data_IF_773855209988
#
_entry.id   IF_773855209988
#
_cell.length_a   1.000
_cell.length_b   1.000
_cell.length_c   1.000
_cell.angle_alpha   90.00
_cell.angle_beta   90.00
_cell.angle_gamma   90.00
#
_symmetry.space_group_name_H-M   'P 1'
#
loop_
_entity.id
_entity.type
_entity.pdbx_description
1 polymer ?
#
# COMPACT_ATOMS: atom_id res chain seq x y z
N UNK A 1 42.21 31.01 -21.39
CA UNK A 1 40.67 31.07 -20.33
C UNK A 1 39.64 30.66 -21.58
N UNK A 2 39.61 29.42 -21.28
CA UNK A 2 38.39 29.04 -22.41
C UNK A 2 37.51 27.47 -21.00
N UNK A 3 36.22 27.87 -21.42
CA UNK A 3 35.30 26.96 -20.78
C UNK A 3 35.05 25.65 -20.62
N UNK A 4 34.63 25.13 -19.17
CA UNK A 4 34.35 23.56 -19.29
C UNK A 4 32.87 23.44 -18.22
N UNK A 5 31.74 23.81 -18.62
CA UNK A 5 30.57 23.58 -17.82
C UNK A 5 30.68 22.10 -18.48
N UNK A 6 30.65 21.29 -17.29
CA UNK A 6 30.69 19.86 -17.26
C UNK A 6 29.02 19.85 -16.44
N UNK A 7 28.22 19.64 -17.50
CA UNK A 7 27.04 18.53 -17.45
C UNK A 7 26.53 17.83 -16.37
N UNK A 8 25.27 18.87 -15.72
CA UNK A 8 24.52 17.47 -14.62
C UNK A 8 23.73 16.74 -16.01
N UNK A 9 24.10 15.85 -15.39
CA UNK A 9 23.40 14.52 -16.19
C UNK A 9 22.21 14.33 -15.31
N UNK A 10 20.87 14.22 -16.39
CA UNK A 10 19.76 14.23 -15.77
C UNK A 10 19.70 12.69 -15.85
N UNK A 11 19.28 11.97 -14.50
CA UNK A 11 18.70 10.69 -14.36
C UNK A 11 17.14 10.51 -14.97
N UNK A 12 17.33 9.85 -16.40
CA UNK A 12 16.15 9.50 -17.04
C UNK A 12 16.05 8.16 -16.17
N UNK A 13 15.33 8.11 -15.41
CA UNK A 13 14.82 6.54 -14.60
C UNK A 13 13.95 5.85 -15.94
N UNK A 14 14.86 4.95 -16.03
CA UNK A 14 14.15 3.70 -17.11
C UNK A 14 13.12 3.17 -16.32
N UNK A 15 11.88 2.50 -16.75
CA UNK A 15 10.60 1.58 -16.87
C UNK A 15 11.39 0.23 -16.67
N UNK A 16 12.64 -0.36 -16.62
CA UNK A 16 13.18 -1.40 -16.37
C UNK A 16 13.53 -1.29 -15.03
N UNK A 17 13.84 -0.59 -14.51
CA UNK A 17 14.10 -0.39 -13.06
C UNK A 17 13.08 0.01 -12.00
N UNK A 18 11.88 0.03 -13.10
CA UNK A 18 10.49 0.13 -12.28
C UNK A 18 10.03 -1.12 -10.85
N UNK A 19 9.91 -0.59 -10.28
CA UNK A 19 9.08 -1.93 -8.91
C UNK A 19 7.92 -0.87 -7.99
N UNK A 20 7.01 -1.87 -7.66
CA UNK A 20 6.21 -1.74 -7.11
C UNK A 20 6.00 -0.85 -6.07
N UNK A 21 5.45 0.18 -5.99
CA UNK A 21 4.96 1.61 -5.54
C UNK A 21 6.20 2.93 -5.82
N UNK A 22 6.57 2.33 -6.85
CA UNK A 22 6.90 4.13 -7.64
C UNK A 22 5.94 4.14 -8.29
N UNK A 23 6.01 6.13 -8.18
CA UNK A 23 5.05 7.14 -8.68
C UNK A 23 5.17 6.66 -10.56
N UNK A 24 4.27 7.12 -11.14
CA UNK A 24 4.45 7.26 -12.72
C UNK A 24 3.54 8.04 -13.21
N UNK A 25 3.77 8.66 -14.30
CA UNK A 25 2.72 9.53 -15.08
C UNK A 25 2.88 8.83 -16.34
N UNK A 26 1.58 8.66 -16.74
CA UNK A 26 0.98 8.06 -17.88
C UNK A 26 1.31 9.20 -19.06
N UNK A 27 1.67 8.21 -20.20
CA UNK A 27 1.76 9.37 -21.54
C UNK A 27 1.62 7.93 -22.66
N UNK A 28 1.04 8.51 -23.78
CA UNK A 28 1.24 8.13 -25.08
C UNK A 28 -0.25 6.69 -24.59
N UNK A 29 -1.15 7.17 -24.16
CA UNK A 29 -2.37 6.20 -24.11
C UNK A 29 -3.28 6.42 -25.39
N UNK A 30 -3.22 5.68 -26.12
CA UNK A 30 -4.54 5.91 -27.38
C UNK A 30 -5.99 6.03 -26.74
N UNK A 31 -6.46 4.75 -26.13
CA UNK A 31 -8.16 4.27 -25.74
C UNK A 31 -8.20 5.01 -24.68
N UNK A 32 -7.43 5.36 -24.07
CA UNK A 32 -7.41 6.15 -22.53
C UNK A 32 -7.04 7.33 -22.41
N UNK A 33 -6.74 8.35 -23.80
CA UNK A 33 -6.12 9.35 -23.77
C UNK A 33 -6.42 10.02 -22.69
N UNK A 34 -7.61 10.74 -21.83
CA UNK A 34 -7.59 11.18 -20.78
C UNK A 34 -6.91 10.70 -19.70
N UNK A 35 -6.25 9.74 -19.68
CA UNK A 35 -5.35 9.36 -18.30
C UNK A 35 -4.01 9.78 -18.92
N UNK A 36 -3.69 10.35 -19.84
CA UNK A 36 -2.28 10.93 -20.39
C UNK A 36 -1.97 12.02 -19.41
N UNK A 37 -0.84 12.29 -18.82
CA UNK A 37 -0.72 13.16 -17.62
C UNK A 37 -0.87 13.24 -16.23
N UNK A 38 -1.28 12.19 -16.05
CA UNK A 38 -2.19 11.64 -14.69
C UNK A 38 -1.22 10.91 -14.44
N UNK A 39 -1.12 10.80 -12.58
CA UNK A 39 -0.09 10.52 -11.84
C UNK A 39 -0.89 9.03 -11.06
N UNK A 40 -0.30 7.98 -11.04
CA UNK A 40 -0.67 6.96 -10.70
C UNK A 40 0.57 6.18 -10.01
N UNK A 41 0.30 5.12 -8.99
CA UNK A 41 1.52 4.40 -8.32
C UNK A 41 1.37 2.66 -9.12
N UNK A 42 2.45 2.51 -9.41
CA UNK A 42 2.75 0.89 -9.80
C UNK A 42 2.36 0.03 -8.78
N UNK A 43 1.49 -0.70 -8.98
CA UNK A 43 0.40 -2.02 -7.94
C UNK A 43 1.62 -3.01 -8.11
N UNK A 44 1.42 -3.41 -9.27
CA UNK A 44 2.50 -4.81 -9.70
C UNK A 44 2.58 -5.17 -11.46
N UNK A 45 3.85 -5.78 -11.83
CA UNK A 45 3.39 -6.14 -13.39
C UNK A 45 3.11 -7.53 -13.65
N UNK A 46 2.12 -7.48 -14.13
CA UNK A 46 1.56 -8.83 -15.27
C UNK A 46 1.76 -9.27 -15.78
N UNK A 47 2.99 -10.06 -15.93
CA UNK A 47 3.37 -10.77 -16.23
C UNK A 47 3.14 -11.65 -18.06
N UNK A 48 2.02 -12.10 -17.72
CA UNK A 48 0.99 -12.45 -18.62
C UNK A 48 0.98 -11.76 -19.60
N UNK A 49 0.56 -10.69 -19.20
CA UNK A 49 -0.29 -9.54 -20.15
C UNK A 49 1.30 -8.25 -20.57
N UNK A 50 2.40 -8.68 -20.22
CA UNK A 50 3.56 -7.38 -20.30
C UNK A 50 3.02 -6.20 -20.23
N UNK A 51 2.20 -5.70 -19.09
CA UNK A 51 1.50 -4.89 -18.44
C UNK A 51 1.63 -4.71 -16.82
N UNK A 52 2.25 -3.60 -17.01
CA UNK A 52 1.54 -2.74 -15.26
C UNK A 52 0.59 -2.43 -15.09
N UNK A 53 -0.34 -3.14 -14.17
CA UNK A 53 -1.29 -2.58 -12.87
C UNK A 53 -0.61 -1.44 -12.18
N UNK A 54 -1.52 -0.11 -12.54
CA UNK A 54 -1.16 1.24 -12.04
C UNK A 54 -2.68 1.56 -11.60
N UNK A 55 -2.12 2.09 -10.25
CA UNK A 55 -3.59 2.50 -9.71
C UNK A 55 -3.22 4.03 -10.30
N UNK A 56 -4.65 5.07 -10.48
CA UNK A 56 -4.90 6.31 -10.57
C UNK A 56 -4.73 7.14 -9.07
N UNK A 57 -4.13 8.24 -9.13
CA UNK A 57 -4.29 8.84 -7.82
C UNK A 57 -5.62 9.20 -7.27
N UNK A 58 -6.18 9.99 -8.97
CA UNK A 58 -7.32 10.48 -9.16
C UNK A 58 -9.24 9.74 -8.97
N UNK A 59 -8.66 8.43 -9.73
CA UNK A 59 -10.38 7.81 -9.27
C UNK A 59 -9.85 6.35 -9.08
N UNK A 60 -8.72 6.24 -8.39
CA UNK A 60 -8.29 5.34 -7.73
C UNK A 60 -8.48 3.44 -8.39
N UNK A 61 -8.80 3.65 -9.78
CA UNK A 61 -8.97 2.86 -10.82
C UNK A 61 -7.52 1.92 -11.09
N UNK A 62 -7.66 0.68 -11.39
CA UNK A 62 -6.71 0.18 -11.51
C UNK A 62 -6.41 0.17 -13.27
N UNK A 63 -5.83 0.42 -13.78
CA UNK A 63 -5.10 0.64 -15.18
C UNK A 63 -3.87 -0.07 -15.52
N UNK A 64 -4.27 -0.93 -16.76
CA UNK A 64 -3.07 -1.80 -17.50
C UNK A 64 -2.47 -0.88 -18.18
N UNK A 65 -1.42 -0.74 -18.02
CA UNK A 65 -0.15 0.11 -18.90
C UNK A 65 0.65 -0.90 -19.46
N UNK A 66 1.14 -0.25 -20.91
CA UNK A 66 2.21 -0.98 -21.14
C UNK A 66 3.36 -0.10 -20.37
N UNK A 67 4.57 -0.77 -20.63
CA UNK A 67 6.00 -0.13 -19.83
C UNK A 67 6.13 1.61 -20.45
N UNK A 68 6.03 1.63 -21.91
CA UNK A 68 6.61 2.23 -22.82
C UNK A 68 5.37 3.43 -22.70
N UNK A 69 3.94 3.06 -22.04
CA UNK A 69 2.97 4.30 -21.83
C UNK A 69 2.80 4.78 -20.48
N UNK A 70 4.04 4.50 -19.89
CA UNK A 70 4.39 5.17 -18.58
C UNK A 70 5.62 5.58 -18.13
N UNK A 71 5.89 6.71 -17.68
CA UNK A 71 7.20 7.30 -16.93
C UNK A 71 7.18 7.12 -15.69
N UNK A 72 8.74 7.15 -15.47
CA UNK A 72 8.91 6.99 -13.62
C UNK A 72 8.69 8.47 -12.98
N UNK A 73 7.72 9.19 -12.32
CA UNK A 73 8.11 10.14 -12.30
C UNK A 73 8.89 10.13 -10.84
N UNK A 74 10.12 10.57 -11.29
CA UNK A 74 11.16 10.98 -10.31
C UNK A 74 10.46 11.46 -8.90
N UNK A 75 11.10 10.28 -7.75
CA UNK A 75 11.15 10.94 -6.21
C UNK A 75 12.16 12.24 -6.73
N UNK A 76 11.41 13.04 -7.35
CA UNK A 76 12.01 14.52 -6.18
C UNK A 76 11.29 14.24 -5.11
N UNK A 77 11.98 13.65 -4.43
CA UNK A 77 11.45 14.20 -2.74
C UNK A 77 11.15 15.81 -2.76
N UNK A 78 10.25 16.28 -2.72
CA UNK A 78 9.98 17.80 -1.99
C UNK A 78 11.15 18.17 -1.04
N UNK A 79 12.41 18.02 -1.45
CA UNK A 79 12.95 18.66 -0.20
C UNK A 79 12.66 20.03 -0.65
N UNK A 80 11.43 20.59 0.68
CA UNK A 80 10.77 21.87 0.00
C UNK A 80 12.20 22.61 0.82
N UNK A 81 13.28 23.40 0.10
CA UNK A 81 14.05 23.88 0.03
C UNK A 81 13.19 25.08 0.42
N UNK A 82 12.95 25.62 1.62
CA UNK A 82 12.71 26.82 1.85
C UNK A 82 13.94 27.76 2.55
N UNK A 83 14.17 28.97 1.09
CA UNK A 83 14.99 29.31 1.62
C UNK A 83 14.86 30.52 3.01
N UNK A 84 15.33 30.65 4.04
CA UNK A 84 15.04 31.68 5.04
C UNK A 84 14.95 32.77 4.96
N UNK A 85 13.97 33.71 4.55
CA UNK A 85 14.02 34.59 4.06
C UNK A 85 14.91 36.38 4.99
N UNK A 86 15.38 35.71 6.32
CA UNK A 86 15.53 36.54 6.87
C UNK A 86 17.36 35.89 6.89
N UNK A 87 17.51 34.96 6.45
CA UNK A 87 18.94 34.76 6.74
C UNK A 87 20.00 34.45 5.07
N UNK A 88 19.03 33.83 4.01
CA UNK A 88 19.24 33.69 2.92
C UNK A 88 20.37 32.35 2.47
N UNK A 89 19.98 31.42 3.55
CA UNK A 89 20.90 29.99 3.91
C UNK A 89 20.04 28.98 3.40
N UNK A 90 20.19 28.37 2.23
CA UNK A 90 19.27 27.26 2.24
C UNK A 90 19.55 25.92 3.63
N UNK A 91 18.39 25.70 4.01
CA UNK A 91 17.99 25.21 5.20
C UNK A 91 17.85 23.67 4.54
N UNK A 92 18.13 22.30 5.05
CA UNK A 92 17.77 21.11 4.43
C UNK A 92 17.04 20.02 5.59
N UNK A 93 15.40 20.91 5.29
CA UNK A 93 14.62 19.79 6.16
C UNK A 93 15.17 17.77 5.43
N UNK A 94 15.92 17.58 6.81
CA UNK A 94 15.85 15.68 6.25
C UNK A 94 14.34 15.46 6.87
N UNK A 95 14.20 14.38 6.17
CA UNK A 95 12.51 13.85 6.64
C UNK A 95 12.82 13.67 8.53
N UNK A 96 12.18 14.11 8.90
CA UNK A 96 12.40 13.26 10.49
C UNK A 96 11.97 12.13 10.06
N UNK A 97 12.60 11.40 10.71
CA UNK A 97 12.26 9.98 11.26
C UNK A 97 10.85 10.24 12.44
N UNK A 98 10.00 10.99 11.57
CA UNK A 98 8.72 11.26 12.14
C UNK A 98 7.53 9.67 12.46
N UNK A 99 8.16 8.95 13.67
CA UNK A 99 6.96 8.08 14.02
C UNK A 99 6.16 9.00 14.52
N UNK A 100 4.89 9.32 13.30
CA UNK A 100 3.75 9.93 13.28
C UNK A 100 3.13 9.15 14.34
N UNK A 101 2.51 9.01 15.55
CA UNK A 101 1.84 8.51 16.41
C UNK A 101 0.92 7.78 15.08
N UNK A 102 0.49 6.54 15.63
CA UNK A 102 -0.31 5.55 15.00
C UNK A 102 -1.45 6.46 15.92
N UNK A 103 -2.23 7.19 15.20
CA UNK A 103 -3.78 7.47 15.51
C UNK A 103 -3.84 7.02 17.02
N UNK A 104 -3.78 7.52 18.06
CA UNK A 104 -4.39 6.65 19.12
C UNK A 104 -5.36 5.66 18.67
N UNK A 105 -5.47 4.56 19.17
CA UNK A 105 -6.68 3.90 19.10
C UNK A 105 -7.51 4.34 19.56
N UNK A 106 -8.29 4.89 19.64
CA UNK A 106 -9.51 5.69 20.22
C UNK A 106 -10.30 4.16 21.09
N UNK A 107 -9.91 4.39 22.15
CA UNK A 107 -10.42 2.90 23.00
C UNK A 107 -12.12 2.31 23.16
N UNK A 108 -12.69 3.08 21.96
CA UNK A 108 -13.85 2.74 21.75
C UNK A 108 -14.13 1.22 19.80
N UNK A 109 -12.90 1.30 19.41
CA UNK A 109 -12.40 0.38 18.62
C UNK A 109 -12.34 -1.06 19.26
N UNK A 110 -11.72 -1.46 20.31
CA UNK A 110 -11.63 -2.61 20.54
C UNK A 110 -12.54 -3.65 20.52
N UNK A 111 -12.50 -4.44 19.69
CA UNK A 111 -13.61 -5.89 19.42
C UNK A 111 -13.04 -6.84 20.01
N UNK A 112 -13.96 -7.45 20.77
CA UNK A 112 -13.63 -9.12 21.34
C UNK A 112 -14.12 -9.97 20.42
N UNK A 113 -15.39 -10.38 19.44
CA UNK A 113 -15.54 -10.94 18.94
C UNK A 113 -15.36 -10.80 17.52
N UNK A 114 -15.52 -12.02 17.03
CA UNK A 114 -15.26 -12.55 15.67
C UNK A 114 -16.45 -11.84 14.63
N UNK A 115 -17.56 -11.66 15.32
CA UNK A 115 -18.43 -11.14 14.54
C UNK A 115 -18.66 -9.52 14.34
N UNK A 116 -18.17 -9.00 15.82
CA UNK A 116 -18.13 -7.53 15.92
C UNK A 116 -16.95 -7.08 15.12
N UNK A 117 -15.42 -7.97 14.65
CA UNK A 117 -14.39 -7.74 13.81
C UNK A 117 -14.69 -7.43 12.13
N UNK A 118 -15.64 -8.77 12.22
CA UNK A 118 -16.51 -9.05 10.85
C UNK A 118 -17.31 -7.63 10.44
N UNK A 119 -17.96 -7.20 11.09
CA UNK A 119 -18.99 -5.93 10.58
C UNK A 119 -17.45 -4.29 10.94
N UNK A 120 -16.95 -4.70 12.06
CA UNK A 120 -15.98 -3.41 11.97
C UNK A 120 -15.12 -3.25 10.15
N UNK A 121 -14.97 -4.66 9.82
CA UNK A 121 -14.66 -4.55 8.55
C UNK A 121 -15.66 -4.03 7.36
N UNK A 122 -16.75 -4.61 7.82
CA UNK A 122 -17.71 -4.03 6.66
C UNK A 122 -18.27 -2.76 6.34
N UNK A 123 -17.66 -2.41 7.76
CA UNK A 123 -18.17 -0.97 8.07
C UNK A 123 -16.94 -0.12 7.36
N UNK A 124 -15.57 -0.51 7.60
CA UNK A 124 -14.83 -0.15 6.86
C UNK A 124 -14.74 0.34 5.26
N UNK A 125 -15.47 -0.77 4.94
CA UNK A 125 -15.40 -0.77 3.31
C UNK A 125 -16.01 0.29 3.30
N UNK A 126 -17.47 0.48 3.36
CA UNK A 126 -18.64 1.02 3.77
C UNK A 126 -18.26 2.65 3.59
N UNK A 127 -17.81 3.37 4.98
CA UNK A 127 -16.91 4.57 4.90
C UNK A 127 -16.38 4.94 3.80
N UNK A 128 -15.69 4.21 3.38
CA UNK A 128 -14.49 4.63 2.01
C UNK A 128 -13.91 3.25 1.48
N UNK A 129 -13.54 3.53 -0.49
CA UNK A 129 -12.72 2.27 -0.55
C UNK A 129 -11.19 2.62 -0.33
N UNK A 130 -10.97 2.12 0.84
CA UNK A 130 -9.68 1.76 1.05
C UNK A 130 -9.15 0.76 1.78
N UNK A 131 -9.14 0.49 3.14
CA UNK A 131 -8.88 -0.91 3.38
C UNK A 131 -9.03 -1.16 5.00
N UNK A 132 -8.83 -1.96 5.89
CA UNK A 132 -8.72 -2.45 6.86
C UNK A 132 -7.56 -2.96 7.45
N UNK A 133 -7.08 -2.59 8.67
CA UNK A 133 -5.92 -3.72 8.96
C UNK A 133 -6.45 -3.68 10.58
N UNK A 134 -6.38 -5.30 10.58
CA UNK A 134 -6.90 -5.51 12.05
C UNK A 134 -5.99 -6.10 12.64
N UNK A 135 -5.21 -5.64 13.52
CA UNK A 135 -3.76 -6.23 14.42
C UNK A 135 -5.03 -6.80 16.17
N UNK A 136 -3.50 -7.90 16.48
CA UNK A 136 -4.29 -8.58 17.80
C UNK A 136 -2.46 -8.86 18.42
N UNK A 137 -2.32 -7.57 19.40
CA UNK A 137 -1.12 -7.68 19.72
C UNK A 137 0.44 -7.11 19.00
N UNK A 138 1.22 -7.26 18.96
CA UNK A 138 2.22 -7.26 18.20
C UNK A 138 2.72 -8.27 17.44
N UNK A 139 1.95 -9.66 17.73
CA UNK A 139 2.23 -10.61 16.94
C UNK A 139 1.42 -11.37 15.43
N UNK A 140 0.42 -10.32 15.55
CA UNK A 140 -0.43 -10.81 14.30
C UNK A 140 -0.99 -9.67 13.47
N UNK A 141 -1.51 -9.60 12.34
CA UNK A 141 -1.64 -8.29 11.91
C UNK A 141 -2.20 -9.14 10.23
N UNK A 142 -4.16 -8.54 10.18
CA UNK A 142 -4.71 -9.01 8.93
C UNK A 142 -5.09 -7.55 8.04
N UNK A 143 -4.50 -7.52 6.89
CA UNK A 143 -4.89 -6.30 6.59
C UNK A 143 -5.51 -6.46 5.21
N UNK A 144 -6.64 -5.56 4.91
CA UNK A 144 -7.75 -5.98 3.48
C UNK A 144 -7.69 -4.81 2.88
N UNK A 145 -7.20 -4.81 1.63
CA UNK A 145 -7.48 -3.81 0.55
C UNK A 145 -8.56 -3.82 -0.15
N UNK A 146 -9.82 -3.11 -0.03
CA UNK A 146 -11.32 -3.22 -0.57
C UNK A 146 -10.90 -3.22 -2.86
N UNK A 147 -11.17 -4.07 -3.44
CA UNK A 147 -11.08 -4.09 -4.78
C UNK A 147 -12.67 -3.38 -5.24
N UNK A 148 -14.33 -3.62 -4.35
CA UNK A 148 -14.83 -3.22 -4.51
C UNK A 148 -16.26 -4.18 -4.15
N UNK A 149 -16.90 -3.82 -4.60
CA UNK A 149 -18.65 -4.95 -4.36
C UNK A 149 -18.46 -6.13 -5.36
N UNK A 150 -18.80 -7.27 -5.20
CA UNK A 150 -18.94 -8.46 -5.84
C UNK A 150 -20.53 -8.93 -5.54
N UNK A 151 -21.20 -9.76 -6.52
CA UNK A 151 -22.06 -10.28 -6.42
C UNK A 151 -21.96 -11.71 -5.33
N UNK A 152 -22.48 -10.74 -3.94
CA UNK A 152 -22.40 -12.04 -3.00
C UNK A 152 -21.34 -11.46 -1.97
N UNK A 153 -20.56 -10.15 -2.11
CA UNK A 153 -19.92 -9.33 -1.51
C UNK A 153 -19.13 -8.58 -1.24
N UNK A 154 -18.05 -8.42 -0.97
CA UNK A 154 -17.02 -7.11 -1.13
C UNK A 154 -15.36 -8.29 -1.57
N UNK A 155 -14.73 -7.96 -2.28
CA UNK A 155 -13.66 -8.10 -2.90
C UNK A 155 -12.69 -7.58 -2.80
N UNK A 156 -11.33 -8.28 -2.24
CA UNK A 156 -10.58 -7.81 -1.99
C UNK A 156 -9.15 -8.46 -1.45
N UNK A 157 -7.79 -7.59 -1.50
CA UNK A 157 -6.42 -8.41 -1.69
C UNK A 157 -6.18 -8.51 -0.08
N UNK A 158 -5.73 -9.42 0.74
CA UNK A 158 -6.25 -9.76 2.16
C UNK A 158 -4.19 -10.22 2.44
N UNK A 159 -3.65 -10.00 2.78
CA UNK A 159 -2.38 -10.31 3.35
C UNK A 159 -2.59 -10.45 5.27
N UNK A 160 -1.75 -11.62 5.56
CA UNK A 160 -1.49 -11.98 6.87
C UNK A 160 -0.29 -12.37 7.41
N UNK A 161 0.30 -11.70 8.74
CA UNK A 161 1.67 -11.68 8.81
C UNK A 161 0.80 -12.82 10.51
N UNK A 162 1.92 -13.86 10.68
CA UNK A 162 1.81 -14.56 12.03
C UNK A 162 2.93 -14.44 12.82
N UNK A 163 3.38 -15.53 13.15
CA UNK A 163 4.55 -15.63 14.48
C UNK A 163 5.75 -16.50 13.66
N UNK A 164 5.22 -16.51 12.17
CA UNK A 164 6.45 -17.08 11.41
C UNK A 164 7.67 -16.15 11.23
N UNK A 165 8.79 -16.80 11.75
CA UNK A 165 10.10 -15.86 11.48
C UNK A 165 10.00 -15.03 10.13
N UNK A 166 10.35 -15.79 9.18
CA UNK A 166 10.40 -14.54 8.18
C UNK A 166 9.35 -13.61 8.05
N UNK A 167 7.89 -14.06 8.01
CA UNK A 167 7.29 -13.06 8.10
C UNK A 167 7.57 -11.68 9.03
N UNK A 168 8.10 -12.34 10.68
CA UNK A 168 8.49 -11.02 11.33
C UNK A 168 9.54 -10.35 10.88
N UNK A 169 10.35 -10.80 10.11
CA UNK A 169 11.60 -10.52 9.97
C UNK A 169 11.32 -9.50 9.27
N UNK A 170 10.26 -9.90 7.98
CA UNK A 170 9.65 -8.89 6.89
C UNK A 170 9.36 -7.40 7.49
N UNK A 171 8.39 -7.51 8.71
CA UNK A 171 7.92 -6.56 9.48
C UNK A 171 9.10 -5.61 9.90
N UNK A 172 10.48 -6.54 10.17
CA UNK A 172 11.42 -5.16 10.76
C UNK A 172 12.26 -4.84 10.13
N UNK A 173 12.09 -5.58 8.76
CA UNK A 173 13.07 -4.89 7.75
C UNK A 173 12.66 -3.85 6.76
N UNK A 174 11.31 -3.79 7.42
CA UNK A 174 10.79 -2.55 6.62
C UNK A 174 10.34 -1.34 7.83
N UNK A 175 11.24 -1.51 9.02
CA UNK A 175 11.34 -0.32 9.79
C UNK A 175 9.91 -0.25 10.59
N UNK A 176 9.19 -1.55 11.02
CA UNK A 176 8.06 -1.01 11.79
C UNK A 176 8.45 -2.19 12.81
N UNK A 177 7.95 -1.43 13.88
CA UNK A 177 8.11 -2.58 15.52
C UNK A 177 7.00 -3.21 15.71
N UNK A 178 5.82 -3.11 14.98
CA UNK A 178 5.24 -4.05 15.37
C UNK A 178 4.26 -4.47 13.93
N UNK A 179 3.23 -5.61 14.04
CA UNK A 179 2.89 -6.63 12.55
C UNK A 179 1.65 -5.09 12.17
N UNK A 180 0.89 -4.37 12.77
CA UNK A 180 0.01 -3.51 13.04
C UNK A 180 0.66 -2.65 11.85
N UNK A 181 1.61 -2.01 12.17
CA UNK A 181 2.08 -0.80 11.71
C UNK A 181 2.66 -1.09 9.86
N UNK A 182 3.08 -2.67 9.88
CA UNK A 182 2.89 -3.09 8.36
C UNK A 182 1.96 -3.38 7.63
N UNK A 183 0.77 -3.11 8.07
CA UNK A 183 -0.41 -2.77 7.20
C UNK A 183 -0.60 -1.32 6.07
N UNK A 184 0.49 -0.65 6.94
CA UNK A 184 0.72 1.09 6.44
C UNK A 184 1.12 0.89 5.10
N UNK A 185 2.22 -0.01 4.94
CA UNK A 185 2.71 0.04 4.14
C UNK A 185 2.40 -1.22 2.75
N UNK A 186 1.20 -2.27 3.44
CA UNK A 186 0.55 -3.11 2.22
C UNK A 186 -0.73 -2.31 1.72
N UNK A 187 -1.44 -1.45 2.76
CA UNK A 187 -3.00 -0.82 1.73
C UNK A 187 -2.56 0.39 1.81
N UNK A 188 -2.84 0.61 0.24
CA UNK A 188 -1.99 1.69 -0.26
C UNK A 188 -3.56 2.73 -0.56
N UNK A 189 -4.86 2.40 0.03
CA UNK A 189 -5.91 3.34 -0.09
C UNK A 189 -5.85 4.81 0.57
N UNK A 190 -6.58 5.41 0.58
CA UNK A 190 -6.61 6.72 0.73
C UNK A 190 -6.89 6.70 2.73
N UNK A 191 -7.90 5.35 2.61
CA UNK A 191 -8.85 5.73 4.42
C UNK A 191 -8.75 3.94 4.83
N UNK A 192 -7.76 3.94 5.92
CA UNK A 192 -7.31 2.79 6.34
C UNK A 192 -7.94 2.65 7.54
N UNK A 193 -8.92 1.71 8.32
CA UNK A 193 -9.35 1.57 9.63
C UNK A 193 -8.70 0.96 10.31
N UNK A 194 -8.09 1.43 11.27
CA UNK A 194 -7.34 0.33 12.43
C UNK A 194 -7.98 -0.58 12.97
N UNK A 195 -8.02 -1.38 13.82
CA UNK A 195 -8.95 -2.58 14.41
C UNK A 195 -8.02 -2.85 15.51
N UNK A 196 -7.95 -2.76 16.41
CA UNK A 196 -7.38 -3.89 17.40
C UNK A 196 -8.17 -4.89 18.15
N UNK A 197 -7.60 -6.05 18.71
CA UNK A 197 -8.43 -6.92 19.65
C UNK A 197 -7.35 -7.43 20.70
N UNK A 198 -8.02 -8.18 21.71
CA UNK A 198 -7.11 -8.84 22.21
C UNK A 198 -6.87 -10.46 22.22
N UNK A 199 -8.22 -10.69 21.44
CA UNK A 199 -8.72 -11.76 21.22
C UNK A 199 -8.47 -12.99 20.29
N UNK A 200 -7.19 -13.72 20.51
CA UNK A 200 -6.43 -14.34 19.42
C UNK A 200 -7.39 -15.18 18.51
N UNK A 201 -8.40 -15.40 19.69
CA UNK A 201 -9.28 -16.84 19.11
C UNK A 201 -10.64 -15.73 18.31
N UNK A 202 -10.59 -14.37 18.39
CA UNK A 202 -11.83 -13.39 17.71
C UNK A 202 -11.38 -13.07 16.19
N UNK A 203 -9.70 -12.58 16.34
CA UNK A 203 -9.06 -12.61 14.91
C UNK A 203 -8.40 -13.87 14.41
N UNK A 204 -8.15 -15.16 15.09
CA UNK A 204 -8.20 -16.48 13.90
C UNK A 204 -9.71 -17.03 13.30
N UNK A 205 -10.69 -17.06 13.98
CA UNK A 205 -11.97 -17.02 13.56
C UNK A 205 -12.64 -16.25 12.52
N UNK A 206 -12.04 -15.21 12.59
CA UNK A 206 -12.26 -14.45 11.32
C UNK A 206 -11.59 -14.49 9.67
N UNK A 207 -9.91 -14.32 10.60
CA UNK A 207 -9.33 -15.02 9.33
C UNK A 207 -9.41 -16.35 8.37
N UNK A 208 -10.06 -17.30 9.80
CA UNK A 208 -10.25 -18.60 8.94
C UNK A 208 -11.50 -18.55 8.20
N UNK A 209 -12.55 -17.33 8.44
CA UNK A 209 -13.78 -17.05 8.00
C UNK A 209 -13.44 -16.76 6.44
N UNK A 210 -12.30 -15.95 6.34
CA UNK A 210 -12.08 -14.91 5.45
C UNK A 210 -11.20 -16.01 4.57
N UNK A 211 -10.58 -16.75 4.93
CA UNK A 211 -9.85 -18.14 3.99
C UNK A 211 -10.42 -18.82 3.87
N UNK A 212 -11.37 -19.24 4.12
CA UNK A 212 -12.73 -20.72 3.55
C UNK A 212 -12.46 -20.42 2.40
N UNK A 213 -12.86 -19.96 1.41
CA UNK A 213 -13.58 -19.61 0.14
C UNK A 213 -12.72 -18.55 -0.64
N UNK A 214 -10.94 -18.94 -0.25
CA UNK A 214 -10.08 -17.88 -1.06
C UNK A 214 -9.42 -18.82 -1.95
N UNK A 215 -8.80 -18.48 -3.03
CA UNK A 215 -7.48 -18.66 -4.13
C UNK A 215 -6.32 -17.71 -3.22
N UNK A 216 -5.41 -18.14 -3.34
CA UNK A 216 -4.26 -17.68 -2.94
C UNK A 216 -3.48 -17.40 -4.50
N UNK A 217 -3.45 -15.79 -4.88
CA UNK A 217 -2.96 -15.49 -5.87
C UNK A 217 -1.01 -15.64 -6.00
N UNK A 218 -0.69 -15.70 -4.86
CA UNK A 218 0.80 -15.68 -4.98
C UNK A 218 1.43 -15.82 -3.69
N UNK A 219 2.33 -15.40 -3.10
CA UNK A 219 3.63 -14.85 -2.63
C UNK A 219 3.40 -13.64 -2.74
N UNK A 220 3.81 -12.49 -1.96
CA UNK A 220 4.25 -10.59 -1.90
C UNK A 220 5.47 -10.92 -2.08
N UNK A 221 6.39 -11.95 -1.50
CA UNK A 221 7.78 -12.10 -1.65
C UNK A 221 7.93 -13.36 -1.25
N UNK A 222 8.86 -14.58 -2.58
CA UNK A 222 8.79 -15.37 -1.99
C UNK A 222 9.86 -15.59 -1.17
N UNK A 223 10.53 -14.33 -0.82
CA UNK A 223 11.60 -14.28 0.60
C UNK A 223 10.94 -14.15 1.59
N UNK A 224 9.75 -13.39 2.01
CA UNK A 224 9.20 -12.53 3.00
C UNK A 224 8.39 -13.76 3.76
N UNK A 225 7.58 -14.52 3.19
CA UNK A 225 6.58 -15.62 3.73
C UNK A 225 5.09 -15.05 3.91
N UNK A 226 5.29 -13.99 3.94
CA UNK A 226 3.76 -13.36 3.53
C UNK A 226 3.00 -13.63 2.48
N UNK A 227 1.77 -13.95 2.34
CA UNK A 227 0.64 -14.62 1.47
C UNK A 227 -0.30 -13.31 1.32
N UNK A 228 -0.40 -13.33 0.02
CA UNK A 228 -1.32 -12.74 -0.52
C UNK A 228 -2.90 -13.82 -0.92
N UNK A 229 -3.77 -13.22 -0.43
CA UNK A 229 -5.13 -14.30 -0.91
C UNK A 229 -6.11 -13.65 -1.58
N UNK A 230 -6.32 -13.58 -2.64
CA UNK A 230 -7.85 -12.82 -3.32
C UNK A 230 -9.11 -13.62 -2.18
N UNK A 231 -10.00 -12.34 -2.03
CA UNK A 231 -10.90 -12.82 -1.10
C UNK A 231 -12.11 -12.16 -1.67
N UNK A 232 -13.14 -12.67 -0.94
CA UNK A 232 -14.71 -12.81 -1.17
C UNK A 232 -15.51 -12.39 0.57
N UNK A 233 -15.41 -11.71 0.54
CA UNK A 233 -15.71 -11.16 2.19
C UNK A 233 -17.61 -11.17 1.82
N UNK A 234 -18.19 -12.08 2.76
CA UNK A 234 -19.74 -11.72 2.40
C UNK A 234 -20.53 -11.24 3.40
N UNK A 235 -21.30 -10.13 3.20
CA UNK A 235 -21.69 -8.89 4.51
C UNK A 235 -22.92 -10.34 4.91
#
# INVERSE_FOLDING_TARGET
CCTTISKLQNNILQMEDAKPGDLVRFKGLIGAAHLNGAIGNLIRYLEDQQRWAVRTEESWEIVKAKPANLELANKSNPIHVFTNPLTGEEEYMQPAATSMPIPSTDPSDISNDTASLHQATLDAFDQRKGGVVISCGDKYMLAIEFDGPSNGGIVGEMVYVDQDRKAQNVVRSRGCARAGELGRNFLMGETIKYVDTADEGAFFGLLFRYKRDTSTQGYIDMKSGLKLFRVTIQR
#
